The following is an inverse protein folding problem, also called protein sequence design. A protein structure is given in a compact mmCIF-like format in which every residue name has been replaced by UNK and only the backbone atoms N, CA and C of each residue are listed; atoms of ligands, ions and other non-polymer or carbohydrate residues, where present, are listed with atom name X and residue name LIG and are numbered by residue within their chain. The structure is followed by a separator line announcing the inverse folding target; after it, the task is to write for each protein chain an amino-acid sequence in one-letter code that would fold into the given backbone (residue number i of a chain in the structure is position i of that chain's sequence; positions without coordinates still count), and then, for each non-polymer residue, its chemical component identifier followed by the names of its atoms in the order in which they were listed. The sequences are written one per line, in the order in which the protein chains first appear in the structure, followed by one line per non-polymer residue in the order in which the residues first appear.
data_IF_659350599369
#
_entry.id   IF_659350599369
#
_cell.length_a   1.000
_cell.length_b   1.000
_cell.length_c   1.000
_cell.angle_alpha   90.00
_cell.angle_beta   90.00
_cell.angle_gamma   90.00
#
_symmetry.space_group_name_H-M   'P 1'
#
loop_
_entity.id
_entity.type
_entity.pdbx_description
1 polymer ?
#
# COMPACT_ATOMS: atom_id res chain seq x y z
N UNK A 1 -10.57 11.97 -5.98
CA UNK A 1 -10.13 13.72 -5.94
C UNK A 1 -10.17 14.12 -4.52
N UNK A 2 -10.98 14.04 -3.93
CA UNK A 2 -10.91 14.58 -2.26
C UNK A 2 -9.02 14.14 -1.48
N UNK A 3 -8.65 12.99 -1.66
CA UNK A 3 -7.04 12.73 -1.50
C UNK A 3 -6.05 13.18 -2.23
N UNK A 4 -6.41 13.11 -3.69
CA UNK A 4 -5.58 14.12 -4.22
C UNK A 4 -5.48 15.74 -3.88
N UNK A 5 -6.67 15.90 -3.75
CA UNK A 5 -6.29 17.80 -3.32
C UNK A 5 -5.95 17.47 -1.74
N UNK A 6 -5.83 16.85 -0.57
CA UNK A 6 -5.33 17.29 0.31
C UNK A 6 -3.85 16.67 0.21
N UNK A 7 -3.50 15.72 -0.20
CA UNK A 7 -2.29 15.91 -0.55
C UNK A 7 -1.49 16.57 -0.95
N UNK A 8 -1.85 17.63 -1.98
CA UNK A 8 -1.42 18.87 -2.43
C UNK A 8 -1.85 20.35 -1.31
N UNK A 9 -2.76 20.17 -0.47
CA UNK A 9 -2.51 20.64 0.79
C UNK A 9 -1.61 21.21 1.68
N UNK A 10 -1.73 19.87 2.08
CA UNK A 10 -0.55 19.05 2.85
C UNK A 10 1.00 19.50 2.84
N UNK A 11 1.15 19.43 1.38
CA UNK A 11 2.06 19.35 0.16
C UNK A 11 3.14 17.85 0.55
N UNK A 12 2.42 16.48 0.71
CA UNK A 12 2.58 15.51 0.98
C UNK A 12 2.42 14.86 -0.38
N UNK A 13 2.96 13.68 -0.13
CA UNK A 13 2.89 12.60 -1.46
C UNK A 13 1.44 11.91 -1.17
N UNK A 14 0.96 11.60 -2.28
CA UNK A 14 -0.17 10.39 -2.02
C UNK A 14 0.33 9.02 -2.57
N UNK A 15 0.14 8.18 -1.53
CA UNK A 15 0.35 6.82 -1.63
C UNK A 15 -1.17 5.70 -2.19
N UNK A 16 -1.51 5.51 -3.58
CA UNK A 16 -2.61 5.36 -3.89
C UNK A 16 -2.32 3.11 -4.17
N UNK A 17 -3.05 2.62 -3.52
CA UNK A 17 -3.30 1.43 -3.86
C UNK A 17 -4.64 0.97 -4.39
N UNK A 18 -4.92 0.53 -5.69
CA UNK A 18 -5.84 -0.82 -5.69
C UNK A 18 -6.00 -1.41 -4.94
N UNK A 19 -7.05 -1.70 -4.27
CA UNK A 19 -7.33 -3.30 -3.86
C UNK A 19 -7.74 -4.42 -4.36
N UNK A 20 -8.62 -4.21 -6.12
CA UNK A 20 -8.86 -4.70 -6.62
C UNK A 20 -7.54 -6.11 -7.15
N UNK A 21 -6.27 -5.22 -7.00
CA UNK A 21 -5.00 -6.14 -7.24
C UNK A 21 -4.82 -7.31 -6.56
N UNK A 22 -5.44 -7.03 -5.02
CA UNK A 22 -5.15 -7.64 -3.70
C UNK A 22 -6.22 -8.59 -3.37
N UNK A 23 -7.01 -9.11 -4.21
CA UNK A 23 -8.32 -9.94 -4.09
C UNK A 23 -7.78 -11.60 -3.60
N UNK A 24 -6.66 -11.75 -3.78
CA UNK A 24 -5.78 -13.53 -3.67
C UNK A 24 -5.07 -12.83 -2.27
N UNK A 25 -5.28 -14.52 -1.89
CA UNK A 25 -4.61 -14.61 -0.12
C UNK A 25 -2.69 -14.21 -0.60
N UNK A 26 -2.46 -14.68 -1.80
CA UNK A 26 -1.02 -14.22 -2.12
C UNK A 26 -0.28 -13.23 -2.04
N UNK A 27 -1.32 -12.33 -3.24
CA UNK A 27 -1.42 -10.83 -3.59
C UNK A 27 -0.77 -10.08 -2.23
N UNK A 28 -1.52 -10.49 -1.20
CA UNK A 28 -1.81 -9.60 -0.15
C UNK A 28 -0.19 -9.63 0.36
N UNK A 29 0.64 -10.87 0.59
CA UNK A 29 1.98 -10.47 0.82
C UNK A 29 3.00 -9.88 -0.28
N UNK A 30 2.34 -9.38 -1.50
CA UNK A 30 3.32 -8.40 -1.91
C UNK A 30 2.98 -7.17 -1.70
N UNK A 31 1.87 -7.10 -0.80
CA UNK A 31 1.68 -5.23 -0.03
C UNK A 31 2.38 -5.45 0.71
N UNK A 32 2.29 -6.12 1.77
CA UNK A 32 2.98 -6.11 3.07
C UNK A 32 4.48 -6.47 3.43
N UNK A 33 4.56 -7.77 2.65
CA UNK A 33 6.09 -8.13 2.76
C UNK A 33 5.71 -9.43 2.65
N UNK A 34 6.31 -10.60 2.55
CA UNK A 34 6.10 -12.13 2.91
C UNK A 34 6.38 -11.76 4.23
N UNK A 35 6.04 -13.29 4.82
CA UNK A 35 6.22 -13.93 6.34
C UNK A 35 7.24 -13.92 6.48
N UNK A 36 7.61 -14.44 7.47
CA UNK A 36 9.30 -14.81 7.83
C UNK A 36 9.08 -16.26 7.45
N UNK A 37 10.67 -16.79 7.09
CA UNK A 37 10.63 -17.96 6.11
C UNK A 37 9.77 -18.41 4.95
N UNK A 38 9.78 -17.01 4.45
CA UNK A 38 8.94 -17.09 2.69
C UNK A 38 9.87 -16.36 2.17
N UNK A 39 10.49 -16.79 0.75
CA UNK A 39 11.01 -16.28 -0.37
C UNK A 39 10.35 -15.08 -0.70
N UNK A 40 11.77 -13.68 -0.53
CA UNK A 40 10.91 -12.31 -0.50
C UNK A 40 10.68 -11.52 1.37
N UNK A 41 11.18 -12.44 2.49
CA UNK A 41 10.84 -11.85 3.78
C UNK A 41 11.64 -10.52 3.82
N UNK A 42 12.98 -10.81 3.04
CA UNK A 42 13.88 -9.48 3.52
C UNK A 42 13.76 -8.31 2.44
N UNK A 43 12.26 -8.39 1.23
CA UNK A 43 11.94 -7.63 0.24
C UNK A 43 10.69 -7.18 1.29
N UNK A 44 10.33 -6.07 1.35
CA UNK A 44 9.31 -5.21 2.06
C UNK A 44 8.46 -4.77 0.76
N UNK A 45 7.40 -5.58 1.10
CA UNK A 45 5.90 -5.29 0.75
C UNK A 45 5.94 -3.81 0.04
N UNK A 46 5.17 -3.22 -0.98
CA UNK A 46 4.75 -2.15 -1.93
C UNK A 46 4.29 -1.24 -0.71
N UNK A 47 3.76 -1.01 0.16
CA UNK A 47 3.49 -0.65 1.15
C UNK A 47 4.44 -0.17 2.04
N UNK A 48 4.55 -1.10 2.71
CA UNK A 48 5.62 -0.58 3.66
C UNK A 48 7.66 0.04 3.02
N UNK A 49 7.49 -0.04 1.99
CA UNK A 49 9.06 0.31 0.97
C UNK A 49 7.84 1.83 0.72
N UNK A 50 6.84 2.16 0.33
CA UNK A 50 6.43 3.34 0.09
C UNK A 50 6.17 4.29 0.93
N UNK A 51 5.97 3.70 1.89
CA UNK A 51 5.90 4.43 3.33
C UNK A 51 7.27 4.91 4.12
N UNK A 52 7.84 3.83 4.26
CA UNK A 52 9.01 3.84 4.14
C UNK A 52 10.06 4.81 3.79
N UNK A 53 10.15 5.15 2.22
CA UNK A 53 10.82 6.41 1.85
C UNK A 53 9.88 7.67 1.90
N UNK A 54 8.85 7.31 2.10
CA UNK A 54 8.12 8.68 2.37
C UNK A 54 6.93 8.42 3.80
N UNK A 55 8.02 9.03 5.13
CA UNK A 55 6.81 9.09 5.99
C UNK A 55 6.01 9.55 6.51
N UNK A 56 5.86 10.73 5.83
CA UNK A 56 4.83 11.63 5.67
C UNK A 56 4.00 11.75 4.36
N UNK A 57 2.67 10.51 4.14
CA UNK A 57 2.17 10.44 3.26
C UNK A 57 0.90 10.34 3.81
N UNK A 58 -0.07 10.75 2.69
CA UNK A 58 -1.51 10.12 2.43
C UNK A 58 -1.25 9.00 1.56
N UNK A 59 -2.27 7.60 2.82
CA UNK A 59 -1.99 6.12 1.90
C UNK A 59 -3.97 6.12 1.85
N UNK A 60 -4.31 5.72 0.68
CA UNK A 60 -5.35 5.65 0.08
C UNK A 60 -5.37 4.13 -0.91
N UNK A 61 -6.11 3.60 0.11
CA UNK A 61 -6.97 2.20 -0.18
C UNK A 61 -8.03 2.49 -1.16
N UNK A 62 -8.27 2.09 -2.44
CA UNK A 62 -9.44 2.52 -3.52
C UNK A 62 -10.24 1.01 -3.48
N UNK A 63 -11.56 0.64 -3.37
CA UNK A 63 -11.95 -0.25 -3.64
C UNK A 63 -11.67 -1.11 -2.22
N UNK A 64 -11.68 -1.06 -1.43
CA UNK A 64 -10.94 -1.69 -0.22
C UNK A 64 -12.17 -3.09 0.31
N UNK A 65 -13.22 -3.07 -0.32
CA UNK A 65 -13.93 -4.36 -0.38
C UNK A 65 -13.75 -5.33 -1.25
N UNK A 66 -12.88 -4.85 -2.32
CA UNK A 66 -12.11 -5.88 -3.18
C UNK A 66 -11.25 -6.75 -2.72
N UNK A 67 -10.44 -6.06 -1.88
CA UNK A 67 -9.68 -7.03 -1.24
C UNK A 67 -9.50 -8.21 -0.30
N UNK A 68 -8.61 -9.40 -0.25
CA UNK A 68 -8.40 -10.10 0.32
C UNK A 68 -8.79 -10.00 2.27
N UNK A 69 -9.41 -10.30 2.75
CA UNK A 69 -9.20 -10.23 4.53
C UNK A 69 -8.47 -10.91 4.97
#
# INVERSE_FOLDING_TARGET
EICKQLARIMGVKLLRFDMSEYMEKHSVSRLVGAAPGYVGYEEGGQLTEAVRKKPYSIVLFDEIEKAHP
#
